data_IF_632433384922
#
_entry.id   IF_632433384922
#
_cell.length_a   1.000
_cell.length_b   1.000
_cell.length_c   1.000
_cell.angle_alpha   90.00
_cell.angle_beta   90.00
_cell.angle_gamma   90.00
#
_symmetry.space_group_name_H-M   'P 1'
#
loop_
_entity.id
_entity.type
_entity.pdbx_description
1 polymer ?
#
# COMPACT_ATOMS: atom_id res chain seq x y z
N UNK A 1 -24.45 8.41 -47.87
CA UNK A 1 -24.95 9.05 -46.64
C UNK A 1 -24.75 7.80 -45.49
N UNK A 2 -24.52 6.46 -45.68
CA UNK A 2 -23.87 5.46 -44.62
C UNK A 2 -22.84 5.58 -43.37
N UNK A 3 -22.03 6.61 -43.75
CA UNK A 3 -20.82 6.64 -43.39
C UNK A 3 -20.83 7.43 -41.76
N UNK A 4 -21.63 8.61 -42.00
CA UNK A 4 -21.66 9.44 -41.37
C UNK A 4 -22.97 9.29 -39.65
N UNK A 5 -23.72 8.41 -39.71
CA UNK A 5 -24.39 7.83 -38.94
C UNK A 5 -23.64 6.94 -37.92
N UNK A 6 -22.46 6.18 -38.07
CA UNK A 6 -21.35 5.55 -37.41
C UNK A 6 -20.93 6.32 -36.36
N UNK A 7 -20.34 7.47 -36.87
CA UNK A 7 -19.38 8.36 -36.05
C UNK A 7 -20.19 8.88 -35.05
N UNK A 8 -21.47 9.22 -35.35
CA UNK A 8 -22.59 9.76 -34.32
C UNK A 8 -22.70 9.42 -33.09
N UNK A 9 -22.66 7.78 -33.59
CA UNK A 9 -23.23 6.58 -32.17
C UNK A 9 -22.26 6.45 -31.59
N UNK A 10 -21.00 6.37 -32.23
CA UNK A 10 -19.42 5.98 -30.88
C UNK A 10 -19.47 7.05 -30.16
N UNK A 11 -19.94 8.48 -30.48
CA UNK A 11 -19.06 9.99 -30.07
C UNK A 11 -20.47 9.61 -28.56
N UNK A 12 -21.21 9.71 -29.24
CA UNK A 12 -22.52 9.53 -27.98
C UNK A 12 -22.25 8.61 -26.87
N UNK A 13 -22.00 7.27 -27.00
CA UNK A 13 -21.62 6.00 -26.28
C UNK A 13 -19.58 6.59 -25.55
N UNK A 14 -19.23 6.95 -25.65
CA UNK A 14 -18.12 7.63 -25.23
C UNK A 14 -18.29 9.12 -24.25
N UNK A 15 -19.50 9.65 -24.65
CA UNK A 15 -19.84 11.12 -23.63
C UNK A 15 -20.68 10.46 -22.66
N UNK A 16 -21.65 9.20 -23.25
CA UNK A 16 -22.68 8.69 -22.10
C UNK A 16 -21.28 7.53 -20.85
N UNK A 17 -20.60 7.03 -21.15
CA UNK A 17 -19.50 6.94 -20.14
C UNK A 17 -18.86 7.40 -19.18
N UNK A 18 -18.47 8.79 -20.13
CA UNK A 18 -17.84 9.97 -18.96
C UNK A 18 -18.74 10.53 -17.88
N UNK A 19 -19.89 9.95 -18.18
CA UNK A 19 -21.50 10.72 -17.51
C UNK A 19 -21.99 9.87 -16.41
N UNK A 20 -21.06 9.05 -16.14
CA UNK A 20 -21.78 7.60 -15.14
C UNK A 20 -20.66 8.06 -14.37
N UNK A 21 -19.41 8.33 -13.79
CA UNK A 21 -18.25 8.56 -13.04
C UNK A 21 -18.68 9.89 -12.31
N UNK A 22 -18.85 10.49 -12.92
CA UNK A 22 -19.67 11.88 -12.00
C UNK A 22 -20.47 12.05 -11.15
N UNK A 23 -21.18 11.17 -10.73
CA UNK A 23 -22.39 10.72 -10.22
C UNK A 23 -21.88 10.46 -8.48
N UNK A 24 -21.15 10.03 -8.00
CA UNK A 24 -21.02 9.84 -6.82
C UNK A 24 -19.31 10.25 -6.06
N UNK A 25 -19.06 11.81 -6.78
CA UNK A 25 -17.71 12.17 -5.86
C UNK A 25 -18.31 13.44 -5.86
N UNK A 26 -19.33 14.19 -5.81
CA UNK A 26 -19.36 15.52 -5.55
C UNK A 26 -18.87 16.50 -3.83
N UNK A 27 -17.65 16.20 -3.65
CA UNK A 27 -17.45 17.04 -2.71
C UNK A 27 -15.98 16.41 -1.90
N UNK A 28 -15.34 15.30 -2.59
CA UNK A 28 -14.19 14.72 -2.19
C UNK A 28 -13.00 15.31 -3.19
N UNK A 29 -11.62 15.31 -2.44
CA UNK A 29 -10.46 16.05 -3.20
C UNK A 29 -9.98 14.79 -4.17
N UNK A 30 -10.37 15.22 -5.74
CA UNK A 30 -9.17 14.66 -6.53
C UNK A 30 -8.30 14.53 -6.77
N UNK A 31 -7.48 13.15 -6.83
CA UNK A 31 -6.01 13.40 -7.48
C UNK A 31 -6.07 13.65 -8.76
N UNK A 32 -4.48 14.44 -8.70
CA UNK A 32 -3.61 14.56 -10.17
C UNK A 32 -2.93 13.59 -10.26
N UNK A 33 -2.97 12.63 -11.92
CA UNK A 33 -2.43 11.59 -12.03
C UNK A 33 -1.25 12.20 -12.46
N UNK A 34 -0.34 11.46 -11.87
CA UNK A 34 1.30 11.64 -11.91
C UNK A 34 1.80 10.18 -12.11
N UNK A 35 3.02 10.28 -12.95
CA UNK A 35 4.39 9.40 -13.19
C UNK A 35 5.67 9.72 -12.40
N UNK A 36 6.20 8.60 -12.11
CA UNK A 36 7.58 8.87 -11.68
C UNK A 36 8.84 7.37 -11.77
N UNK A 37 9.85 8.06 -11.93
CA UNK A 37 10.86 6.94 -11.84
C UNK A 37 11.26 6.09 -11.07
N UNK A 38 11.07 4.78 -10.86
CA UNK A 38 11.81 3.86 -9.84
C UNK A 38 12.59 2.90 -10.39
N UNK A 39 14.03 3.47 -10.49
CA UNK A 39 15.37 2.31 -10.96
C UNK A 39 15.00 1.88 -12.41
N UNK A 40 14.36 2.83 -13.46
CA UNK A 40 13.87 2.76 -14.78
C UNK A 40 12.48 1.85 -14.93
N UNK A 41 11.88 1.89 -13.63
CA UNK A 41 10.12 1.53 -14.09
C UNK A 41 9.49 2.69 -13.62
N UNK A 42 8.41 3.37 -14.57
CA UNK A 42 7.33 3.95 -14.16
C UNK A 42 6.13 3.46 -13.85
N UNK A 43 6.25 3.94 -12.47
CA UNK A 43 5.15 3.98 -11.33
C UNK A 43 3.86 5.12 -11.55
N UNK A 44 2.76 4.51 -11.41
CA UNK A 44 1.64 5.39 -11.77
C UNK A 44 1.24 5.90 -10.16
N UNK A 45 0.90 7.03 -10.07
CA UNK A 45 1.01 7.33 -8.79
C UNK A 45 -1.05 8.73 -8.37
N UNK A 46 -1.57 9.10 -7.83
CA UNK A 46 -2.71 9.26 -6.81
C UNK A 46 -1.86 10.76 -6.41
N UNK A 47 -1.47 12.06 -7.10
CA UNK A 47 -0.99 13.12 -5.87
C UNK A 47 -1.97 13.80 -5.59
N UNK A 48 -2.84 13.94 -4.33
CA UNK A 48 -3.62 14.60 -3.55
C UNK A 48 -3.03 15.93 -3.45
N UNK A 49 -3.47 17.16 -3.95
CA UNK A 49 -2.74 18.69 -3.72
C UNK A 49 -4.23 19.33 -2.66
N UNK A 50 -4.23 19.70 -1.37
CA UNK A 50 -5.28 19.97 -1.05
C UNK A 50 -5.42 21.75 -1.26
N UNK A 51 -6.77 22.55 -1.23
CA UNK A 51 -6.58 23.29 -1.68
C UNK A 51 -6.88 24.61 -0.85
N UNK A 52 -6.42 26.02 -0.80
CA UNK A 52 -5.87 26.70 0.35
C UNK A 52 -6.82 26.98 1.31
N UNK A 53 -8.13 26.76 1.18
CA UNK A 53 -9.34 26.68 1.82
C UNK A 53 -9.42 25.38 2.92
N UNK A 54 -8.66 24.53 2.84
CA UNK A 54 -8.51 23.38 3.73
C UNK A 54 -7.26 23.37 4.30
N UNK A 55 -5.95 23.91 3.66
CA UNK A 55 -4.77 23.59 4.31
C UNK A 55 -4.62 24.98 5.96
N UNK A 56 -4.01 23.71 6.43
CA UNK A 56 -3.45 24.59 7.71
C UNK A 56 -2.14 25.19 7.48
N UNK A 57 -1.83 25.05 6.71
CA UNK A 57 -0.22 25.21 5.93
C UNK A 57 -0.30 26.73 4.97
N UNK A 58 0.67 27.47 4.93
CA UNK A 58 0.96 28.61 3.88
C UNK A 58 0.62 27.87 2.71
N UNK A 59 0.02 27.73 1.73
CA UNK A 59 0.00 27.42 0.49
C UNK A 59 0.57 28.12 -0.36
N UNK A 60 1.23 29.73 -0.32
CA UNK A 60 2.08 30.40 -1.08
C UNK A 60 3.34 29.85 -0.84
N UNK A 61 3.70 28.78 0.55
CA UNK A 61 5.51 27.84 0.73
C UNK A 61 5.11 26.65 0.14
N UNK A 62 6.72 25.99 0.26
CA UNK A 62 6.16 24.57 0.13
C UNK A 62 5.54 23.99 1.34
N UNK A 63 4.93 22.91 1.18
CA UNK A 63 3.95 22.18 2.27
C UNK A 63 5.22 20.61 2.89
N UNK A 64 4.52 20.38 3.50
CA UNK A 64 4.57 19.19 4.60
C UNK A 64 4.44 18.43 3.16
N UNK A 65 4.56 16.87 3.02
CA UNK A 65 3.83 15.67 2.09
C UNK A 65 4.15 14.47 2.99
N UNK A 66 3.21 13.28 2.32
CA UNK A 66 3.29 12.11 2.81
C UNK A 66 2.91 11.10 1.55
N UNK A 67 3.95 10.02 1.62
CA UNK A 67 4.25 8.84 0.60
C UNK A 67 3.22 8.01 1.70
N UNK A 68 2.13 7.37 0.44
CA UNK A 68 1.02 6.20 1.10
C UNK A 68 1.43 4.78 0.57
N UNK A 69 2.06 3.89 0.81
CA UNK A 69 1.82 2.43 0.19
C UNK A 69 0.90 1.38 0.24
N UNK A 70 0.84 1.02 -0.85
CA UNK A 70 -0.99 -0.14 -0.45
C UNK A 70 -0.17 -1.62 -0.20
N UNK A 71 -1.45 -2.43 0.49
CA UNK A 71 -1.24 -3.57 0.65
C UNK A 71 -0.10 -4.48 -0.22
N UNK A 72 -0.01 -6.07 -0.38
CA UNK A 72 0.27 -6.94 -1.29
C UNK A 72 -1.01 -7.55 -1.50
N UNK A 73 -0.78 -6.97 -3.43
CA UNK A 73 -1.76 -7.00 -4.26
C UNK A 73 -2.82 -6.03 -4.14
N UNK A 74 -2.72 -4.72 -3.51
CA UNK A 74 -3.29 -3.62 -3.36
C UNK A 74 -3.25 -2.83 -4.64
N UNK A 75 -3.81 -1.80 -4.85
CA UNK A 75 -3.20 -0.47 -5.84
C UNK A 75 -3.94 1.00 -5.10
N UNK A 76 -3.29 1.70 -5.73
CA UNK A 76 -3.36 3.01 -5.45
C UNK A 76 -4.57 3.58 -4.87
N UNK A 77 -5.66 3.24 -5.64
CA UNK A 77 -7.44 3.36 -5.56
C UNK A 77 -7.62 2.93 -4.45
N UNK A 78 -7.33 1.57 -3.31
CA UNK A 78 -7.61 1.00 -2.58
C UNK A 78 -7.45 2.23 -1.31
N UNK A 79 -7.38 1.17 -0.21
CA UNK A 79 -6.87 1.75 1.07
C UNK A 79 -6.47 2.74 1.43
N UNK A 80 -4.94 2.72 0.22
CA UNK A 80 -3.96 3.49 0.61
C UNK A 80 -4.59 5.27 0.01
N UNK A 81 -5.05 5.21 -1.34
CA UNK A 81 -5.76 6.18 -1.60
C UNK A 81 -6.82 6.93 -0.63
N UNK A 82 -7.00 6.21 -0.22
CA UNK A 82 -8.48 6.67 0.39
C UNK A 82 -7.92 7.00 1.78
N UNK A 83 -6.69 6.43 2.74
CA UNK A 83 -5.80 7.28 3.75
C UNK A 83 -5.23 8.68 3.27
N UNK A 84 -4.91 8.61 1.98
CA UNK A 84 -3.87 9.83 1.42
C UNK A 84 -4.72 10.62 0.95
N UNK A 85 -6.20 10.46 0.55
CA UNK A 85 -6.70 11.41 0.69
C UNK A 85 -7.28 12.12 2.11
N UNK A 86 -8.26 11.09 2.24
CA UNK A 86 -8.66 11.86 3.58
C UNK A 86 -7.00 12.68 4.58
N UNK A 87 -6.27 12.28 4.65
CA UNK A 87 -5.27 12.88 5.84
C UNK A 87 -4.12 14.29 4.64
N UNK A 88 -4.99 14.77 3.24
CA UNK A 88 -4.73 15.93 2.64
C UNK A 88 -6.17 16.29 2.86
N UNK A 89 -7.01 15.88 2.97
CA UNK A 89 -8.70 16.88 2.77
C UNK A 89 -8.40 17.27 5.02
N UNK A 90 -7.85 16.80 5.80
CA UNK A 90 -8.00 17.06 7.13
C UNK A 90 -6.98 17.84 7.61
N UNK A 91 -6.09 17.53 7.18
CA UNK A 91 -4.55 18.63 7.50
C UNK A 91 -3.61 19.52 6.54
N UNK A 92 -4.66 19.51 5.20
CA UNK A 92 -3.82 20.16 4.26
C UNK A 92 -2.44 19.74 4.00
N UNK A 93 -1.81 18.71 4.19
CA UNK A 93 -0.70 18.13 3.89
C UNK A 93 -0.68 17.32 2.39
N UNK A 94 0.46 17.40 1.72
CA UNK A 94 0.71 17.19 0.26
C UNK A 94 -0.16 15.05 0.25
N UNK A 95 -0.38 14.53 -0.42
CA UNK A 95 0.02 13.03 0.16
C UNK A 95 -0.10 12.55 -1.79
N UNK A 96 1.13 11.43 -1.76
CA UNK A 96 0.94 10.57 -2.64
C UNK A 96 0.76 9.10 -2.69
N UNK A 97 -0.19 8.52 -3.11
CA UNK A 97 -0.49 7.18 -3.30
C UNK A 97 -0.49 6.99 -4.50
N UNK A 98 0.88 5.80 -4.62
CA UNK A 98 1.30 4.97 -5.64
C UNK A 98 0.80 3.23 -5.81
N UNK A 99 0.94 2.81 -7.35
CA UNK A 99 1.10 1.29 -7.73
C UNK A 99 2.49 0.90 -7.51
N UNK A 100 3.00 0.17 -6.56
CA UNK A 100 4.33 -0.37 -6.67
C UNK A 100 4.86 -0.82 -8.48
N UNK A 101 5.94 -1.15 -8.72
CA UNK A 101 6.20 -1.96 -9.59
C UNK A 101 5.59 -2.75 -9.70
N UNK A 102 5.54 -3.35 -10.92
CA UNK A 102 5.27 -4.75 -11.35
C UNK A 102 3.53 -5.07 -11.28
N UNK A 103 3.03 -3.87 -10.15
CA UNK A 103 1.54 -3.88 -9.84
C UNK A 103 0.56 -2.95 -10.43
N UNK A 104 -0.95 -2.68 -10.21
CA UNK A 104 -1.70 -1.71 -10.91
C UNK A 104 -1.56 -1.64 -12.35
N UNK A 105 -1.62 0.02 -12.51
CA UNK A 105 -1.02 1.03 -13.54
C UNK A 105 0.18 0.92 -13.52
N UNK A 106 1.16 0.58 -12.82
CA UNK A 106 2.51 0.81 -13.38
C UNK A 106 3.46 0.05 -13.84
N UNK A 107 4.98 0.32 -14.23
CA UNK A 107 5.43 -0.69 -14.92
C UNK A 107 6.21 -1.63 -14.55
N UNK A 108 6.72 -2.25 -15.08
CA UNK A 108 7.61 -3.75 -14.81
C UNK A 108 7.35 -4.93 -15.32
N UNK A 109 7.71 -5.61 -15.38
CA UNK A 109 7.39 -7.31 -15.98
C UNK A 109 8.73 -8.12 -15.53
N UNK A 110 8.37 -9.40 -14.79
CA UNK A 110 6.96 -9.72 -15.09
C UNK A 110 5.76 -9.12 -14.45
N UNK A 111 4.83 -9.15 -15.00
CA UNK A 111 3.59 -8.35 -13.87
C UNK A 111 3.38 -9.53 -12.42
N UNK A 112 2.98 -8.47 -11.81
CA UNK A 112 2.28 -9.25 -10.09
C UNK A 112 3.86 -10.15 -9.37
N UNK A 113 4.93 -9.63 -10.28
CA UNK A 113 6.01 -9.89 -8.78
C UNK A 113 6.14 -9.30 -7.47
N UNK A 114 6.26 -9.52 -6.46
CA UNK A 114 6.46 -9.16 -5.51
C UNK A 114 7.59 -9.14 -4.92
N UNK A 115 8.32 -8.23 -5.04
CA UNK A 115 10.30 -7.97 -4.47
C UNK A 115 9.57 -7.13 -3.40
N UNK A 116 10.04 -7.57 -1.91
CA UNK A 116 10.32 -6.56 -0.82
C UNK A 116 11.18 -5.57 -1.18
N UNK A 117 12.15 -5.55 -1.59
CA UNK A 117 13.44 -4.81 -2.03
C UNK A 117 13.28 -3.69 -3.32
N UNK A 118 12.25 -4.24 -3.46
CA UNK A 118 11.70 -3.26 -4.88
C UNK A 118 10.45 -2.42 -4.30
N UNK A 119 9.73 -2.77 -3.34
CA UNK A 119 8.75 -2.10 -2.87
C UNK A 119 9.33 -1.19 -1.70
N UNK A 120 10.51 -1.45 -0.80
CA UNK A 120 11.03 -0.02 -0.08
C UNK A 120 11.90 0.26 -1.27
N UNK A 121 12.37 0.26 -2.03
CA UNK A 121 12.75 1.13 -3.30
C UNK A 121 11.72 2.28 -3.96
N UNK A 122 10.39 1.53 -4.19
CA UNK A 122 9.10 2.38 -4.89
C UNK A 122 9.55 3.35 -3.65
N UNK A 123 9.08 3.25 -2.34
CA UNK A 123 8.77 4.33 -1.04
C UNK A 123 10.32 4.97 -1.47
N UNK A 124 11.12 4.89 -1.48
CA UNK A 124 12.51 6.15 -1.58
C UNK A 124 11.97 6.66 -2.70
N UNK A 125 11.86 5.98 -3.83
CA UNK A 125 12.08 7.10 -4.82
C UNK A 125 10.54 7.63 -5.35
N UNK A 126 9.38 7.31 -4.36
CA UNK A 126 8.21 8.04 -4.17
C UNK A 126 9.02 9.22 -3.22
N UNK A 127 9.55 9.32 -2.20
CA UNK A 127 10.08 10.61 -1.31
C UNK A 127 10.84 11.36 -2.56
N UNK A 128 12.13 10.86 -3.16
CA UNK A 128 13.09 11.45 -4.29
C UNK A 128 12.01 12.02 -5.05
N UNK A 129 10.81 11.80 -5.48
CA UNK A 129 9.73 12.48 -6.70
C UNK A 129 9.34 13.48 -6.00
N UNK A 130 9.02 13.73 -4.68
CA UNK A 130 8.20 14.70 -4.21
C UNK A 130 8.95 15.48 -3.86
N UNK A 131 10.38 15.27 -3.22
CA UNK A 131 11.61 16.13 -3.54
C UNK A 131 11.54 16.99 -4.66
N UNK A 132 11.45 16.66 -5.69
CA UNK A 132 11.36 17.88 -6.87
C UNK A 132 10.59 18.14 -7.30
N UNK A 133 9.79 18.38 -6.25
CA UNK A 133 8.41 19.25 -6.13
C UNK A 133 8.09 20.49 -5.41
N UNK A 134 9.79 21.12 -5.70
CA UNK A 134 10.17 22.39 -4.85
C UNK A 134 9.15 23.25 -4.56
N UNK A 135 8.35 23.34 -5.67
CA UNK A 135 7.63 25.08 -5.32
C UNK A 135 5.63 24.63 -4.57
N UNK A 136 6.16 22.82 -4.38
CA UNK A 136 4.93 22.82 -3.83
C UNK A 136 4.95 21.93 -2.69
N UNK A 137 6.50 20.98 -2.31
CA UNK A 137 6.58 20.23 -1.40
C UNK A 137 8.22 20.42 -0.64
N UNK A 138 8.02 20.77 1.19
CA UNK A 138 9.43 21.43 1.38
C UNK A 138 10.17 19.84 1.48
N UNK A 139 11.46 19.20 0.96
CA UNK A 139 11.89 18.24 1.08
C UNK A 139 12.44 18.22 2.36
N UNK A 140 12.44 18.87 3.38
CA UNK A 140 12.49 18.45 4.89
C UNK A 140 11.63 18.12 5.53
N UNK A 141 10.56 17.68 5.29
CA UNK A 141 9.09 17.46 5.60
C UNK A 141 8.70 16.64 5.15
N UNK A 142 9.00 15.68 4.55
CA UNK A 142 8.25 14.52 3.95
C UNK A 142 8.56 12.86 4.78
N UNK A 143 7.26 12.79 5.22
CA UNK A 143 7.04 11.68 6.03
C UNK A 143 6.34 10.41 5.17
N UNK A 144 6.11 9.20 5.74
CA UNK A 144 5.64 7.90 4.97
C UNK A 144 4.46 6.99 6.03
N UNK A 145 3.68 6.58 5.42
CA UNK A 145 3.05 6.07 5.46
C UNK A 145 2.43 4.82 5.00
N UNK A 146 2.29 3.29 5.30
CA UNK A 146 2.23 1.74 5.03
C UNK A 146 0.91 1.24 5.35
N UNK A 147 0.51 0.83 4.61
CA UNK A 147 -0.80 0.19 5.12
C UNK A 147 -0.05 -1.50 4.36
N UNK A 148 -1.28 -2.59 5.63
CA UNK A 148 -0.74 -3.92 5.29
C UNK A 148 0.79 -4.36 5.34
N UNK A 149 1.09 -5.05 4.48
CA UNK A 149 2.72 -5.44 3.91
C UNK A 149 3.50 -3.89 3.29
N UNK A 150 2.84 -2.54 3.12
CA UNK A 150 3.76 -1.50 2.99
C UNK A 150 4.21 -0.86 4.65
N UNK A 151 3.04 -1.18 5.00
CA UNK A 151 3.46 -1.09 6.92
C UNK A 151 4.97 -2.41 7.13
N UNK A 152 5.21 -3.20 6.29
CA UNK A 152 6.40 -3.65 6.66
C UNK A 152 7.33 -2.56 5.88
N UNK A 153 7.17 -3.07 4.38
CA UNK A 153 8.28 -2.22 3.48
C UNK A 153 8.80 -0.47 3.56
N UNK A 154 7.91 0.50 3.78
CA UNK A 154 7.76 1.43 4.57
C UNK A 154 8.80 1.56 6.07
N UNK A 155 8.56 1.12 6.70
CA UNK A 155 9.63 0.81 8.36
C UNK A 155 10.59 0.58 7.45
N UNK A 156 11.05 -0.37 7.06
CA UNK A 156 12.49 -1.01 6.06
C UNK A 156 12.77 -0.34 5.18
N UNK A 157 12.37 0.95 4.47
CA UNK A 157 12.99 1.86 3.63
C UNK A 157 13.42 3.08 4.57
N UNK A 158 12.46 3.38 5.87
CA UNK A 158 12.99 4.47 6.61
C UNK A 158 14.16 3.91 7.24
N UNK A 159 14.38 2.52 7.75
CA UNK A 159 15.77 2.34 8.57
C UNK A 159 17.15 2.84 8.02
N UNK A 160 16.70 3.12 7.14
CA UNK A 160 18.51 3.72 6.44
C UNK A 160 18.52 4.80 5.30
N UNK A 161 16.73 5.03 5.06
CA UNK A 161 16.70 6.67 4.27
C UNK A 161 15.89 7.68 5.39
N UNK A 162 17.18 8.47 5.59
CA UNK A 162 16.94 9.52 6.74
C UNK A 162 16.12 11.05 6.05
N UNK A 163 15.24 11.18 4.95
CA UNK A 163 14.86 12.03 4.80
C UNK A 163 13.11 11.96 4.74
N UNK A 164 13.00 10.74 4.99
CA UNK A 164 11.41 10.04 5.65
C UNK A 164 11.38 10.18 7.30
N UNK A 165 10.56 11.54 7.64
CA UNK A 165 10.84 12.56 8.58
C UNK A 165 9.96 11.85 9.73
N UNK A 166 9.03 11.38 9.83
CA UNK A 166 8.19 10.70 10.46
C UNK A 166 7.80 9.33 9.65
N UNK A 167 7.67 8.22 10.53
CA UNK A 167 6.85 7.15 9.71
C UNK A 167 5.66 6.19 10.81
N UNK A 168 5.02 6.26 9.76
CA UNK A 168 3.32 5.95 9.91
C UNK A 168 3.15 4.19 9.83
N UNK A 169 2.44 3.64 10.16
CA UNK A 169 1.95 2.16 9.81
C UNK A 169 0.24 1.87 10.38
N UNK A 170 -0.48 1.28 9.22
CA UNK A 170 -1.89 0.75 9.49
C UNK A 170 -1.50 -0.64 9.49
N UNK A 171 -2.24 -1.58 10.57
CA UNK A 171 -2.58 -2.99 10.06
C UNK A 171 -1.38 -3.46 9.61
N UNK A 172 0.50 -3.03 10.26
CA UNK A 172 1.73 -3.37 9.28
C UNK A 172 1.82 -5.25 9.60
N UNK A 173 2.40 -5.41 8.56
CA UNK A 173 2.88 -7.19 8.02
C UNK A 173 4.66 -7.12 8.28
N UNK A 174 5.30 -7.92 8.63
CA UNK A 174 6.32 -8.15 8.13
C UNK A 174 6.24 -9.46 7.41
N UNK A 175 6.03 -9.15 5.57
CA UNK A 175 5.41 -10.40 4.79
C UNK A 175 5.98 -11.55 5.05
N UNK A 176 7.37 -11.26 5.20
CA UNK A 176 8.65 -12.64 4.85
C UNK A 176 8.28 -13.52 6.50
N UNK A 177 8.47 -12.88 7.39
CA UNK A 177 8.05 -13.85 8.67
C UNK A 177 6.54 -14.38 8.40
N UNK A 178 5.64 -13.67 7.97
CA UNK A 178 4.61 -14.75 8.29
C UNK A 178 4.33 -14.94 6.43
N UNK A 179 5.42 -15.40 5.76
CA UNK A 179 5.54 -16.16 4.69
C UNK A 179 6.30 -17.57 5.22
N UNK A 180 6.93 -17.27 6.00
CA UNK A 180 7.92 -18.57 6.77
C UNK A 180 7.46 -18.78 7.98
N UNK A 181 7.01 -18.14 8.88
CA UNK A 181 6.57 -18.44 9.77
C UNK A 181 4.90 -18.55 10.30
N UNK A 182 4.16 -18.01 9.84
CA UNK A 182 2.67 -18.10 9.81
C UNK A 182 2.12 -17.26 10.93
N UNK A 183 0.91 -17.41 11.36
CA UNK A 183 0.28 -16.42 12.46
C UNK A 183 0.38 -16.99 13.31
N UNK A 184 1.07 -16.26 14.31
CA UNK A 184 0.92 -16.48 16.13
C UNK A 184 0.03 -17.24 16.73
N UNK A 185 -1.21 -16.57 16.30
CA UNK A 185 -2.63 -17.65 16.72
C UNK A 185 -3.15 -18.49 15.72
N UNK A 186 -2.21 -19.57 15.21
CA UNK A 186 -2.32 -20.44 14.14
C UNK A 186 -1.35 -21.43 14.28
N UNK A 187 -1.69 -23.06 14.84
CA UNK A 187 -0.93 -23.68 15.11
C UNK A 187 -0.15 -24.03 13.52
N UNK A 188 0.92 -24.00 13.76
CA UNK A 188 2.04 -24.32 12.58
C UNK A 188 2.48 -22.77 11.51
N UNK A 189 3.28 -23.20 10.54
CA UNK A 189 3.90 -22.27 9.64
C UNK A 189 2.72 -22.05 8.07
N UNK A 190 2.39 -21.18 7.99
CA UNK A 190 1.48 -20.97 6.78
C UNK A 190 2.32 -21.74 5.76
N UNK A 191 3.37 -21.92 5.43
CA UNK A 191 3.81 -22.81 4.45
C UNK A 191 4.71 -23.99 4.76
N UNK A 192 4.32 -24.83 5.16
CA UNK A 192 4.98 -25.96 5.56
C UNK A 192 5.56 -26.62 5.46
N UNK A 193 5.71 -27.08 3.96
CA UNK A 193 7.07 -27.36 3.19
C UNK A 193 7.77 -26.43 2.76
N UNK A 194 8.72 -24.95 3.12
CA UNK A 194 8.65 -24.23 2.67
C UNK A 194 10.08 -24.40 2.01
N UNK A 195 10.91 -25.19 2.06
CA UNK A 195 12.11 -25.43 1.20
C UNK A 195 11.60 -26.21 -0.23
N UNK A 196 10.89 -26.84 0.13
CA UNK A 196 10.12 -27.46 -1.13
C UNK A 196 9.62 -26.30 -1.86
N UNK A 197 8.54 -25.55 -1.95
CA UNK A 197 8.13 -24.41 -2.51
C UNK A 197 9.31 -23.57 -2.76
N UNK A 198 10.28 -22.96 -2.26
CA UNK A 198 11.34 -22.74 -2.92
C UNK A 198 12.03 -22.91 -3.48
N UNK A 199 12.53 -24.69 -4.19
CA UNK A 199 12.63 -25.25 -5.12
C UNK A 199 11.78 -25.18 -6.06
N UNK A 200 10.79 -25.28 -5.81
CA UNK A 200 9.97 -25.16 -7.01
C UNK A 200 9.74 -23.82 -7.94
N UNK A 201 10.22 -22.46 -6.84
CA UNK A 201 9.95 -21.17 -7.27
C UNK A 201 11.47 -21.10 -8.14
N UNK A 202 12.62 -21.79 -7.48
CA UNK A 202 13.43 -22.10 -8.57
C UNK A 202 13.54 -22.77 -10.20
N UNK A 203 12.66 -23.48 -9.90
CA UNK A 203 12.42 -24.13 -10.78
C UNK A 203 11.34 -23.71 -11.94
N UNK A 204 10.57 -22.88 -11.57
CA UNK A 204 9.60 -21.83 -12.27
C UNK A 204 11.14 -20.32 -13.09
N UNK A 205 11.68 -20.23 -12.41
CA UNK A 205 12.61 -19.42 -13.23
C UNK A 205 13.34 -20.20 -14.56
N UNK A 206 13.86 -21.67 -14.35
CA UNK A 206 14.61 -22.17 -15.59
C UNK A 206 13.04 -22.29 -16.46
N UNK A 207 11.65 -22.71 -15.88
CA UNK A 207 10.72 -22.29 -17.07
C UNK A 207 10.65 -20.93 -18.04
N UNK A 208 10.45 -20.45 -17.37
CA UNK A 208 10.54 -18.92 -17.59
C UNK A 208 11.86 -18.77 -18.66
N UNK A 209 12.81 -19.19 -18.30
CA UNK A 209 13.97 -18.70 -19.27
C UNK A 209 13.27 -19.74 -20.77
N UNK A 210 13.07 -20.71 -20.81
CA UNK A 210 12.45 -21.64 -21.79
C UNK A 210 11.55 -21.02 -22.43
N UNK A 211 10.71 -20.01 -21.70
CA UNK A 211 10.17 -19.48 -22.71
C UNK A 211 8.78 -20.11 -22.09
N UNK A 212 8.02 -20.44 -21.03
CA UNK A 212 7.29 -20.97 -20.64
C UNK A 212 6.45 -19.63 -19.86
N UNK A 213 4.82 -19.39 -20.03
CA UNK A 213 4.26 -18.63 -19.12
C UNK A 213 5.14 -18.12 -17.69
N UNK A 214 5.18 -16.91 -17.03
CA UNK A 214 5.32 -17.18 -15.41
C UNK A 214 3.79 -17.83 -14.72
N UNK A 215 4.29 -18.40 -13.61
CA UNK A 215 3.19 -19.15 -12.59
C UNK A 215 2.61 -18.29 -11.92
N UNK A 216 1.28 -17.68 -11.84
CA UNK A 216 0.36 -16.71 -10.59
C UNK A 216 -0.45 -17.87 -9.84
N UNK A 217 -0.36 -17.50 -8.93
CA UNK A 217 -1.12 -17.69 -7.99
C UNK A 217 -1.76 -17.15 -6.90
N UNK A 218 -2.81 -17.22 -6.68
CA UNK A 218 -4.05 -16.48 -5.28
C UNK A 218 -3.21 -15.66 -4.38
N UNK A 219 -3.22 -14.78 -3.93
CA UNK A 219 -3.09 -13.91 -2.66
C UNK A 219 -4.02 -14.48 -1.58
N UNK A 220 -5.27 -13.83 -2.10
CA UNK A 220 -6.64 -14.14 -1.16
C UNK A 220 -7.48 -15.36 -1.67
N UNK A 221 -8.51 -15.56 -1.20
CA UNK A 221 -9.70 -16.52 -1.64
C UNK A 221 -10.32 -15.33 -3.06
N UNK A 222 -10.79 -16.32 -4.03
CA UNK A 222 -11.19 -15.34 -4.74
C UNK A 222 -12.81 -15.60 -4.86
N UNK A 223 -13.29 -16.20 -4.13
CA UNK A 223 -14.90 -16.89 -4.32
C UNK A 223 -15.04 -17.05 -2.63
N UNK A 224 -16.81 -16.43 -2.50
CA UNK A 224 -17.65 -17.12 -1.67
C UNK A 224 -16.80 -18.68 -0.91
N UNK A 225 -16.63 -19.57 -1.61
CA UNK A 225 -16.63 -20.93 -1.72
C UNK A 225 -15.17 -21.48 -0.69
N UNK A 226 -14.18 -20.12 -1.26
CA UNK A 226 -12.94 -20.65 -0.74
C UNK A 226 -12.67 -19.81 0.90
N UNK A 227 -13.89 -19.44 1.15
CA UNK A 227 -13.79 -18.96 2.28
C UNK A 227 -14.27 -19.72 3.39
N UNK A 228 -13.13 -20.59 4.29
CA UNK A 228 -13.68 -21.82 5.61
C UNK A 228 -13.39 -21.05 6.69
N UNK A 229 -13.95 -22.13 7.63
CA UNK A 229 -14.05 -21.40 8.89
C UNK A 229 -12.61 -21.55 9.82
N UNK A 230 -11.67 -22.65 8.82
CA UNK A 230 -10.32 -22.27 9.37
C UNK A 230 -9.23 -21.53 9.15
N UNK A 231 -9.98 -20.64 8.11
CA UNK A 231 -8.62 -20.06 7.64
C UNK A 231 -8.48 -18.79 8.90
N UNK A 232 -7.14 -18.02 8.99
CA UNK A 232 -7.17 -17.04 9.86
C UNK A 232 -8.22 -15.92 9.00
N UNK A 233 -8.98 -15.23 10.31
CA UNK A 233 -9.75 -14.07 10.19
C UNK A 233 -9.20 -13.13 8.96
N UNK A 234 -7.93 -12.57 9.09
CA UNK A 234 -7.18 -11.98 7.97
C UNK A 234 -7.65 -12.60 6.26
N UNK A 235 -7.45 -13.55 6.17
CA UNK A 235 -8.11 -14.32 4.89
C UNK A 235 -9.32 -14.03 4.74
N UNK A 236 -10.38 -14.78 5.82
CA UNK A 236 -11.44 -14.75 5.47
C UNK A 236 -11.99 -13.34 4.90
N UNK A 237 -11.77 -12.50 5.54
CA UNK A 237 -12.30 -10.91 5.14
C UNK A 237 -11.29 -10.48 3.75
N UNK A 238 -10.67 -10.41 3.86
CA UNK A 238 -9.71 -10.12 2.17
C UNK A 238 -10.27 -10.64 1.38
N UNK A 239 -11.20 -11.50 1.90
CA UNK A 239 -12.40 -11.89 0.72
C UNK A 239 -13.36 -10.86 0.53
N UNK A 240 -13.71 -10.60 1.35
CA UNK A 240 -14.82 -9.50 1.19
C UNK A 240 -14.34 -8.19 1.10
N UNK A 241 -13.50 -7.68 0.99
CA UNK A 241 -12.59 -6.33 0.56
C UNK A 241 -12.32 -6.67 -0.54
N UNK A 242 -11.30 -7.54 -1.32
CA UNK A 242 -10.93 -7.64 -2.46
C UNK A 242 -11.76 -8.03 -3.47
N UNK A 243 -12.61 -8.52 -3.15
CA UNK A 243 -14.08 -9.32 -4.14
C UNK A 243 -14.84 -9.13 -3.95
N UNK A 244 -15.68 -7.88 -3.32
CA UNK A 244 -16.59 -7.53 -3.38
C UNK A 244 -16.89 -5.74 -3.70
N UNK A 245 -17.98 -5.53 -3.69
CA UNK A 245 -17.78 -3.74 -3.92
C UNK A 245 -17.67 -3.15 -2.82
N UNK A 246 -17.00 -3.62 -1.31
CA UNK A 246 -16.23 -2.90 -0.39
C UNK A 246 -15.00 -2.10 -0.77
N UNK A 247 -14.10 -3.22 -1.37
CA UNK A 247 -12.68 -2.33 -2.22
C UNK A 247 -12.06 -3.21 -2.95
N UNK A 248 -13.31 -3.74 -4.08
CA UNK A 248 -12.81 -4.42 -5.47
C UNK A 248 -12.11 -3.09 -5.99
N UNK A 249 -11.22 -3.68 -6.76
CA UNK A 249 -10.88 -2.73 -7.91
C UNK A 249 -10.04 -3.66 -9.19
N UNK A 250 -10.43 -2.97 -10.34
CA UNK A 250 -9.99 -4.01 -11.47
C UNK A 250 -8.60 -4.50 -11.87
N UNK A 251 -7.53 -3.81 -11.30
CA UNK A 251 -6.52 -3.20 -12.00
C UNK A 251 -5.39 -4.46 -10.37
N UNK A 252 -6.50 -4.19 -9.41
CA UNK A 252 -5.91 -5.43 -8.46
C UNK A 252 -6.30 -6.76 -8.47
N UNK A 253 -6.00 -7.74 -9.51
CA UNK A 253 -7.22 -8.74 -9.42
C UNK A 253 -6.70 -10.06 -8.62
N UNK A 254 -5.63 -9.44 -7.53
CA UNK A 254 -5.50 -10.77 -6.32
C UNK A 254 -4.77 -11.89 -6.66
N UNK A 255 -3.65 -11.69 -7.95
CA UNK A 255 -2.78 -12.70 -8.09
C UNK A 255 -1.31 -12.36 -7.39
N UNK A 256 -0.78 -12.99 -7.41
CA UNK A 256 1.30 -12.83 -7.65
C UNK A 256 2.13 -14.05 -8.41
N UNK A 257 2.76 -13.72 -8.88
CA UNK A 257 3.87 -14.20 -9.16
C UNK A 257 4.45 -15.41 -8.32
N UNK A 258 4.31 -16.91 -8.93
CA UNK A 258 4.71 -17.77 -7.90
C UNK A 258 6.68 -17.61 -7.04
N UNK A 259 6.79 -17.70 -7.90
CA UNK A 259 8.14 -17.45 -7.51
C UNK A 259 8.71 -16.02 -6.52
N UNK A 260 7.39 -15.45 -6.76
CA UNK A 260 8.46 -13.87 -5.69
C UNK A 260 8.07 -14.93 -4.34
N UNK A 261 7.91 -16.27 -3.57
CA UNK A 261 8.05 -16.70 -2.12
C UNK A 261 9.91 -17.02 -2.19
N UNK A 262 10.47 -16.56 -3.41
CA UNK A 262 11.92 -16.86 -3.12
C UNK A 262 12.73 -15.49 -2.51
N UNK A 263 12.06 -13.94 -3.30
CA UNK A 263 12.08 -12.73 -3.16
C UNK A 263 11.54 -12.78 -1.05
N UNK A 264 10.43 -13.23 -0.99
CA UNK A 264 9.69 -12.94 0.58
C UNK A 264 9.90 -13.52 1.40
N UNK A 265 10.41 -15.07 1.03
CA UNK A 265 11.12 -15.84 2.16
C UNK A 265 11.77 -15.42 3.18
N UNK A 266 12.77 -14.28 2.89
CA UNK A 266 13.87 -14.22 3.67
C UNK A 266 14.15 -12.66 3.90
N UNK A 267 13.19 -11.97 3.26
CA UNK A 267 12.62 -10.50 3.90
C UNK A 267 12.78 -10.37 5.37
N UNK A 268 13.01 -9.39 6.08
CA UNK A 268 12.63 -8.83 7.51
C UNK A 268 12.63 -7.44 7.52
N UNK A 269 11.04 -7.37 7.60
CA UNK A 269 10.69 -5.60 7.62
C UNK A 269 11.36 -4.92 8.95
N UNK A 270 11.57 -5.49 10.06
CA UNK A 270 11.22 -4.84 11.58
C UNK A 270 12.99 -5.01 11.79
N UNK A 271 13.49 -5.86 11.54
CA UNK A 271 15.03 -5.93 12.09
C UNK A 271 16.06 -5.21 12.55
N UNK A 272 15.57 -3.93 11.75
CA UNK A 272 16.72 -2.57 12.35
C UNK A 272 15.71 -1.60 12.91
N UNK A 273 14.56 -1.70 13.33
CA UNK A 273 13.20 -0.87 13.94
C UNK A 273 13.97 0.31 14.50
N UNK A 274 15.24 -0.09 15.67
CA UNK A 274 16.26 0.86 16.22
C UNK A 274 16.75 2.41 15.37
N UNK A 275 17.00 1.89 14.12
CA UNK A 275 17.66 3.00 13.11
C UNK A 275 16.59 3.76 12.55
N UNK A 276 15.08 3.73 13.20
CA UNK A 276 14.35 5.11 12.93
C UNK A 276 14.08 6.17 13.74
N UNK A 277 14.56 5.95 14.87
CA UNK A 277 15.23 7.20 16.19
C UNK A 277 16.04 7.90 15.31
N UNK A 278 16.71 8.82 16.16
CA UNK A 278 15.58 9.66 16.44
C UNK A 278 14.08 10.30 15.80
N UNK A 279 13.46 9.81 14.69
CA UNK A 279 12.44 10.05 13.69
C UNK A 279 11.02 9.42 14.31
N UNK A 280 9.83 10.25 14.70
CA UNK A 280 8.98 9.40 15.20
C UNK A 280 8.62 8.20 14.66
N UNK A 281 7.93 7.43 15.39
CA UNK A 281 7.09 6.50 14.85
C UNK A 281 5.79 5.72 15.38
N UNK A 282 4.37 5.68 14.13
CA UNK A 282 3.27 5.44 14.91
C UNK A 282 3.06 4.25 14.20
N UNK A 283 2.85 2.89 14.80
CA UNK A 283 2.37 2.14 14.52
C UNK A 283 0.67 1.99 15.30
N UNK A 284 -0.26 1.35 14.03
CA UNK A 284 -1.73 1.87 14.54
C UNK A 284 -2.34 -0.04 14.12
N UNK A 285 -2.97 -0.25 14.80
CA UNK A 285 -3.55 -2.16 14.20
C UNK A 285 -4.59 -2.07 15.68
N UNK A 286 -5.70 -2.80 14.92
CA UNK A 286 -6.47 -3.50 15.42
C UNK A 286 -6.34 -4.32 16.61
N UNK A 287 -7.54 -4.33 18.03
CA UNK A 287 -7.44 -5.25 19.24
C UNK A 287 -7.74 -6.25 18.11
N UNK A 288 -8.54 -6.69 17.60
CA UNK A 288 -9.15 -7.76 17.29
C UNK A 288 -8.17 -8.41 15.90
N UNK A 289 -7.23 -7.92 15.61
CA UNK A 289 -6.41 -8.00 14.59
C UNK A 289 -5.82 -9.65 14.42
N UNK A 290 -5.28 -10.45 14.03
CA UNK A 290 -4.69 -11.89 13.92
C UNK A 290 -3.43 -11.47 13.68
N UNK A 291 -3.42 -9.73 12.93
CA UNK A 291 -1.65 -9.61 13.04
C UNK A 291 -1.01 -8.52 14.11
N UNK A 292 -2.12 -8.40 15.34
CA UNK A 292 -1.96 -7.67 16.25
C UNK A 292 -0.03 -7.42 16.60
N UNK A 293 0.35 -8.79 16.56
CA UNK A 293 1.72 -9.59 17.53
C UNK A 293 2.69 -8.70 15.95
N UNK A 294 2.53 -8.97 14.95
CA UNK A 294 3.74 -8.19 14.07
C UNK A 294 4.20 -6.32 14.79
N UNK A 295 3.01 -5.37 14.75
CA UNK A 295 2.88 -4.36 15.16
C UNK A 295 3.59 -4.06 16.64
N UNK A 296 3.89 -5.07 17.41
CA UNK A 296 3.85 -5.03 19.20
C UNK A 296 4.79 -5.33 18.98
N UNK A 297 5.86 -6.92 18.14
CA UNK A 297 7.00 -7.39 17.65
C UNK A 297 7.93 -5.88 17.50
N UNK A 298 7.38 -4.89 16.45
CA UNK A 298 8.30 -4.18 15.94
C UNK A 298 8.48 -2.93 16.36
N UNK A 299 7.38 -2.37 17.28
CA UNK A 299 7.35 -1.19 18.62
C UNK A 299 8.34 -1.96 19.51
N UNK A 300 8.41 -3.13 20.37
CA UNK A 300 9.51 -3.34 20.95
C UNK A 300 11.00 -3.60 20.54
N UNK A 301 11.04 -3.32 19.08
CA UNK A 301 12.73 -3.36 18.71
C UNK A 301 13.03 -1.87 18.35
N UNK A 302 12.07 -1.08 18.54
CA UNK A 302 11.83 0.33 17.86
C UNK A 302 12.44 1.65 19.66
N UNK A 303 13.16 2.18 19.13
CA UNK A 303 13.72 3.52 19.96
C UNK A 303 12.61 4.08 19.89
N UNK A 304 12.71 5.13 21.23
CA UNK A 304 12.33 6.64 21.18
C UNK A 304 12.32 7.69 19.98
N UNK A 305 11.25 8.41 19.82
CA UNK A 305 9.99 8.04 20.05
C UNK A 305 8.92 7.35 19.14
N UNK A 306 8.76 6.39 19.81
CA UNK A 306 8.00 5.43 19.11
C UNK A 306 6.31 5.25 19.80
N UNK A 307 4.88 4.54 19.04
CA UNK A 307 4.15 4.69 19.70
C UNK A 307 3.47 3.33 19.03
N UNK A 308 2.87 2.46 19.63
CA UNK A 308 1.69 1.82 19.05
C UNK A 308 0.23 2.13 20.00
N UNK A 309 -0.89 3.00 18.47
CA UNK A 309 -1.66 3.18 18.57
C UNK A 309 -2.97 1.86 18.40
N UNK A 310 -3.61 1.12 19.50
CA UNK A 310 -4.74 0.06 19.23
C UNK A 310 -5.67 0.76 19.44
N UNK A 311 -6.54 -0.07 17.85
CA UNK A 311 -7.96 0.63 17.99
C UNK A 311 -8.89 -0.95 18.32
N UNK A 312 -9.42 -0.47 19.23
CA UNK A 312 -10.46 -1.33 19.89
C UNK A 312 -11.59 -1.85 19.23
N UNK A 313 -11.60 -2.86 19.12
CA UNK A 313 -12.88 -3.85 18.48
C UNK A 313 -12.34 -3.49 16.61
N UNK A 314 -11.90 -3.55 16.18
CA UNK A 314 -11.36 -3.83 14.75
C UNK A 314 -10.56 -4.58 14.22
N UNK A 315 -10.27 -5.08 13.22
CA UNK A 315 -9.90 -6.09 13.27
C UNK A 315 -8.65 -5.38 11.70
N UNK A 316 -7.57 -6.60 11.33
CA UNK A 316 -6.65 -6.07 10.15
C UNK A 316 -7.46 -5.40 9.43
N UNK A 317 -8.54 -6.00 8.45
CA UNK A 317 -9.01 -5.59 7.27
C UNK A 317 -10.21 -4.22 7.13
N UNK A 318 -10.57 -4.71 8.57
CA UNK A 318 -11.69 -2.95 9.19
C UNK A 318 -10.70 -1.97 9.00
N UNK A 319 -9.43 -2.10 9.62
CA UNK A 319 -8.45 -0.47 9.01
C UNK A 319 -8.60 -0.25 7.71
N UNK A 320 -8.82 -0.79 6.79
CA UNK A 320 -8.77 -0.98 5.41
C UNK A 320 -9.79 0.44 5.27
N UNK A 321 -10.70 0.43 5.55
CA UNK A 321 -11.74 1.47 4.83
C UNK A 321 -13.03 1.75 6.25
N UNK A 322 -12.60 1.31 7.58
CA UNK A 322 -12.97 1.60 9.19
C UNK A 322 -12.50 2.90 9.55
N UNK A 323 -11.86 4.20 8.65
CA UNK A 323 -10.81 5.09 8.99
C UNK A 323 -10.97 6.21 10.22
N UNK A 324 -12.38 6.24 10.81
CA UNK A 324 -12.84 7.18 11.32
C UNK A 324 -11.85 7.71 12.99
N UNK A 325 -10.85 6.25 13.27
CA UNK A 325 -10.13 6.44 14.47
C UNK A 325 -9.00 6.91 14.37
N UNK A 326 -8.00 5.71 12.95
CA UNK A 326 -6.99 5.47 12.31
C UNK A 326 -7.04 7.18 12.15
N UNK A 327 -7.14 7.55 10.69
CA UNK A 327 -7.03 8.93 10.24
C UNK A 327 -6.85 10.20 11.05
N UNK A 328 -7.85 10.37 11.96
CA UNK A 328 -7.41 11.56 12.96
C UNK A 328 -6.18 11.30 13.78
N UNK A 329 -5.78 10.15 14.04
CA UNK A 329 -4.25 9.46 14.79
C UNK A 329 -3.08 9.92 14.00
N UNK A 330 -3.61 9.66 12.93
CA UNK A 330 -2.44 9.96 11.44
C UNK A 330 -2.26 11.56 11.63
N UNK A 331 -3.50 12.05 11.28
CA UNK A 331 -3.63 13.43 11.04
C UNK A 331 -2.85 14.24 12.15
N UNK A 332 -3.00 13.80 13.68
CA UNK A 332 -2.48 14.38 14.75
C UNK A 332 -0.59 14.38 14.27
N UNK A 333 -0.61 13.24 14.30
CA UNK A 333 0.79 12.70 14.43
C UNK A 333 1.37 13.53 13.34
N UNK A 334 1.13 13.39 11.83
CA UNK A 334 2.04 14.27 10.74
C UNK A 334 2.10 15.78 11.14
N UNK A 335 0.90 16.36 11.63
CA UNK A 335 0.75 17.64 12.05
C UNK A 335 1.98 18.22 12.86
N UNK A 336 2.02 17.16 13.89
CA UNK A 336 3.18 17.70 15.44
C UNK A 336 4.66 17.21 14.89
N UNK A 337 4.84 16.64 13.25
CA UNK A 337 5.99 15.54 13.57
C UNK A 337 6.43 16.20 11.64
N UNK A 338 5.86 17.24 10.85
CA UNK A 338 6.61 17.52 9.47
C UNK A 338 6.05 18.80 9.60
#
# INVERSE_FOLDING_TARGET
>A
MMHLAHKAILLECLLALSGVANGLTKGWLQPEWVHFDSDGISLAAHLYVPPANVSIYNTSQPRPAIVVGHPHGGVKEQTSGQYAREIAERSGIVTLAFDAAYQGESGGLPRYLEDPYQRANDVRNAVTYLSTLEDLVDPERIGVLGVCASGGYVPFAAQTDKRMKAVATVSGIDLGTLYSEGFESYDGPMLPNLNELLLEAGRQRDHEAHGAPPNLTRIFPLTAADVTPDLPVFYQESYDYYQTPRGHWPTAPNWHLWRSLDEIATYRSFQWMQLISPRPLLMIAGSDADTLYFSERAIEQAEEPKELYIVPGLTHIDLYDHTNQSTPRLVQFFTANL
#
